data_IF_512185341224
#
_entry.id   IF_512185341224
#
_cell.length_a   1.000
_cell.length_b   1.000
_cell.length_c   1.000
_cell.angle_alpha   90.00
_cell.angle_beta   90.00
_cell.angle_gamma   90.00
#
_symmetry.space_group_name_H-M   'P 1'
#
loop_
_entity.id
_entity.type
_entity.pdbx_description
1 polymer ?
#
# COMPACT_ATOMS: atom_id res chain seq x y z
N UNK A 1 -40.62 -35.70 41.15
CA UNK A 1 -39.43 -35.67 39.96
C UNK A 1 -39.52 -35.20 38.80
N UNK A 2 -39.65 -33.66 38.44
CA UNK A 2 -39.75 -33.61 36.84
C UNK A 2 -38.60 -33.22 36.38
N UNK A 3 -38.67 -34.09 35.19
CA UNK A 3 -37.47 -33.83 34.34
C UNK A 3 -37.46 -32.60 33.48
N UNK A 4 -36.25 -31.75 33.25
CA UNK A 4 -36.84 -30.98 32.24
C UNK A 4 -36.07 -31.32 30.92
N UNK A 5 -37.19 -31.04 29.84
CA UNK A 5 -36.88 -31.23 28.72
C UNK A 5 -35.61 -30.16 27.89
N UNK A 6 -34.59 -30.75 27.43
CA UNK A 6 -33.33 -29.76 26.65
C UNK A 6 -33.76 -29.52 25.19
N UNK A 7 -34.87 -28.95 24.78
CA UNK A 7 -34.95 -28.91 23.19
C UNK A 7 -35.04 -27.18 22.71
N UNK A 8 -33.90 -26.27 23.47
CA UNK A 8 -33.84 -24.82 23.18
C UNK A 8 -32.26 -24.42 23.13
N UNK A 9 -31.26 -25.59 23.67
CA UNK A 9 -29.84 -24.94 23.74
C UNK A 9 -29.21 -25.14 22.81
N UNK A 10 -29.83 -26.40 21.61
CA UNK A 10 -29.00 -26.32 20.57
C UNK A 10 -29.27 -25.48 19.07
N UNK A 11 -30.40 -24.78 19.39
CA UNK A 11 -30.72 -23.61 18.43
C UNK A 11 -29.54 -21.99 18.65
N UNK A 12 -29.49 -21.64 19.40
CA UNK A 12 -28.47 -20.14 20.26
C UNK A 12 -26.95 -21.12 19.60
N UNK A 13 -26.33 -21.66 19.52
CA UNK A 13 -25.15 -22.17 19.12
C UNK A 13 -25.18 -22.13 17.47
N UNK A 14 -25.39 -22.47 16.72
CA UNK A 14 -25.27 -22.01 15.43
C UNK A 14 -25.55 -21.21 14.83
N UNK A 15 -26.63 -20.15 15.40
CA UNK A 15 -26.35 -18.82 15.39
C UNK A 15 -25.01 -17.77 15.24
N UNK A 16 -24.29 -18.35 16.54
CA UNK A 16 -23.16 -17.66 16.89
C UNK A 16 -22.04 -18.30 15.84
N UNK A 17 -22.04 -19.37 15.28
CA UNK A 17 -21.08 -19.31 14.10
C UNK A 17 -21.02 -18.43 12.47
N UNK A 18 -22.14 -18.33 12.62
CA UNK A 18 -22.58 -17.50 11.71
C UNK A 18 -22.22 -16.00 11.37
N UNK A 19 -21.65 -15.38 12.42
CA UNK A 19 -21.41 -14.04 12.80
C UNK A 19 -19.48 -13.82 12.42
N UNK A 20 -19.17 -15.17 12.11
CA UNK A 20 -17.45 -14.96 11.73
C UNK A 20 -17.78 -14.73 10.11
N UNK A 21 -17.98 -13.65 9.58
CA UNK A 21 -18.24 -13.62 8.23
C UNK A 21 -16.61 -12.98 7.69
N UNK A 22 -16.73 -13.74 6.38
CA UNK A 22 -15.32 -13.53 5.96
C UNK A 22 -14.67 -11.93 5.61
N UNK A 23 -13.77 -11.86 6.70
CA UNK A 23 -13.03 -10.32 6.54
C UNK A 23 -12.56 -9.87 5.23
N UNK A 24 -12.64 -8.33 4.66
CA UNK A 24 -12.36 -8.46 3.56
C UNK A 24 -11.01 -8.14 3.61
N UNK A 25 -10.12 -8.57 2.62
CA UNK A 25 -8.54 -8.22 2.24
C UNK A 25 -7.95 -7.22 1.67
N UNK A 26 -7.04 -6.72 1.53
CA UNK A 26 -6.40 -5.84 0.94
C UNK A 26 -6.67 -6.50 -0.52
N UNK A 27 -7.00 -4.94 -1.39
CA UNK A 27 -7.48 -5.13 -3.01
C UNK A 27 -8.91 -5.49 -3.16
N UNK A 28 -9.42 -5.91 -1.65
CA UNK A 28 -10.68 -5.97 -2.22
C UNK A 28 -11.74 -4.83 -2.91
N UNK A 29 -13.24 -5.38 -3.43
CA UNK A 29 -13.70 -4.24 -3.69
C UNK A 29 -14.73 -3.14 -2.97
N UNK A 30 -14.25 -2.01 -2.78
CA UNK A 30 -15.32 -0.70 -2.00
C UNK A 30 -15.94 -0.12 -3.04
N UNK A 31 -17.06 0.33 -1.86
CA UNK A 31 -17.55 1.92 -2.00
C UNK A 31 -17.68 2.82 -0.65
N UNK A 32 -17.38 2.25 0.28
CA UNK A 32 -17.04 2.57 1.89
C UNK A 32 -16.42 2.31 2.37
N UNK A 33 -16.02 2.80 3.36
CA UNK A 33 -15.16 2.21 4.64
C UNK A 33 -15.66 1.07 5.23
N UNK A 34 -16.77 0.92 5.67
CA UNK A 34 -17.57 -0.50 6.23
C UNK A 34 -17.27 -1.59 5.68
N UNK A 35 -16.91 -1.85 3.79
CA UNK A 35 -17.25 -2.57 3.07
C UNK A 35 -15.44 -3.37 3.43
N UNK A 36 -15.00 -2.58 3.88
CA UNK A 36 -13.48 -2.91 4.18
C UNK A 36 -13.66 -3.76 5.89
N UNK A 37 -14.87 -3.69 6.23
CA UNK A 37 -14.69 -4.33 7.32
C UNK A 37 -14.93 -3.32 8.92
N UNK A 38 -15.52 -3.52 10.05
CA UNK A 38 -15.55 -2.62 10.87
C UNK A 38 -14.69 -2.21 11.55
N UNK A 39 -13.63 -3.28 11.79
CA UNK A 39 -12.06 -3.21 12.23
C UNK A 39 -11.86 -1.77 11.48
N UNK A 40 -11.06 -0.62 12.04
CA UNK A 40 -10.51 0.66 11.37
C UNK A 40 -8.89 0.33 10.84
N UNK A 41 -8.47 -0.78 10.75
CA UNK A 41 -7.34 -1.22 9.90
C UNK A 41 -6.96 -1.19 8.54
N UNK A 42 -8.06 -1.44 7.78
CA UNK A 42 -8.59 -1.25 6.66
C UNK A 42 -9.60 -0.25 6.13
N UNK A 43 -8.78 0.51 5.16
CA UNK A 43 -9.70 2.06 4.54
C UNK A 43 -10.23 1.72 2.97
N UNK A 44 -11.24 1.67 2.65
CA UNK A 44 -11.63 1.85 1.20
C UNK A 44 -10.75 3.35 0.65
N UNK A 45 -9.89 2.63 0.07
CA UNK A 45 -9.13 3.85 -1.13
C UNK A 45 -10.19 4.10 -2.10
N UNK A 46 -10.63 5.84 -2.50
CA UNK A 46 -11.30 6.23 -3.62
C UNK A 46 -10.82 6.93 -4.16
N UNK A 47 -9.36 6.76 -4.45
CA UNK A 47 -8.64 7.96 -5.31
C UNK A 47 -8.33 7.44 -6.67
N UNK A 48 -8.46 6.07 -6.75
CA UNK A 48 -8.00 5.16 -7.49
C UNK A 48 -9.02 4.01 -8.00
N UNK A 49 -10.25 4.51 -8.65
CA UNK A 49 -11.41 4.08 -8.65
C UNK A 49 -11.24 3.39 -10.39
N UNK A 50 -12.09 2.61 -10.06
CA UNK A 50 -11.99 1.66 -11.56
C UNK A 50 -13.39 2.38 -12.26
N UNK A 51 -13.39 1.60 -13.53
CA UNK A 51 -14.83 2.13 -14.54
C UNK A 51 -16.17 2.35 -14.24
N UNK A 52 -16.32 1.37 -13.07
CA UNK A 52 -17.11 1.38 -12.27
C UNK A 52 -17.65 1.94 -11.38
N UNK A 53 -16.68 2.63 -11.01
CA UNK A 53 -16.63 3.77 -9.77
C UNK A 53 -16.31 3.12 -8.61
N UNK A 54 -15.37 1.63 -8.52
CA UNK A 54 -15.10 1.47 -7.06
C UNK A 54 -13.37 1.53 -6.56
N UNK A 55 -13.82 1.43 -5.15
CA UNK A 55 -12.65 1.89 -5.03
C UNK A 55 -11.70 0.23 -4.15
N UNK A 56 -10.73 0.22 -3.80
CA UNK A 56 -9.80 -1.18 -3.30
C UNK A 56 -9.82 -1.07 -1.21
N UNK A 57 -10.16 -2.10 -0.84
CA UNK A 57 -9.81 -1.83 0.68
C UNK A 57 -8.26 -1.97 0.74
N UNK A 58 -7.51 -0.67 0.92
CA UNK A 58 -6.08 -0.94 1.76
C UNK A 58 -5.62 -0.91 3.10
N UNK A 59 -4.53 -0.71 3.68
CA UNK A 59 -4.19 -0.76 5.14
C UNK A 59 -3.59 0.82 5.00
N UNK A 60 -3.75 2.04 5.06
CA UNK A 60 -2.61 3.08 4.64
C UNK A 60 -1.76 3.25 6.23
N UNK A 61 -0.38 4.37 5.82
CA UNK A 61 0.57 4.22 7.01
C UNK A 61 1.47 3.56 6.83
N UNK A 62 1.86 2.41 6.26
CA UNK A 62 2.37 0.89 6.48
C UNK A 62 3.66 1.47 6.59
N UNK A 63 4.48 0.76 6.85
CA UNK A 63 6.06 0.74 6.82
C UNK A 63 6.57 -0.43 6.28
N UNK A 64 7.65 -0.66 5.77
CA UNK A 64 8.24 -2.11 4.94
C UNK A 64 8.32 -3.23 6.05
N UNK A 65 7.42 -4.24 6.02
CA UNK A 65 7.09 -5.98 6.10
C UNK A 65 5.96 -5.81 7.20
N UNK A 66 5.40 -4.49 7.03
CA UNK A 66 4.32 -4.26 8.07
C UNK A 66 3.17 -5.12 7.50
N UNK A 67 2.86 -5.08 6.08
CA UNK A 67 1.69 -5.56 5.71
C UNK A 67 1.19 -6.83 5.97
N UNK A 68 -0.17 -7.03 5.62
CA UNK A 68 -0.20 -8.48 5.30
C UNK A 68 0.30 -9.60 4.36
N UNK A 69 -0.01 -10.64 4.55
CA UNK A 69 1.22 -11.67 3.70
C UNK A 69 0.65 -11.53 1.90
N UNK A 70 -0.35 -10.65 1.74
CA UNK A 70 -1.34 -10.65 0.15
C UNK A 70 -0.50 -9.47 -0.08
N UNK A 71 0.14 -8.34 0.32
CA UNK A 71 -0.12 -7.21 0.44
C UNK A 71 1.87 -6.89 0.25
N UNK A 72 2.31 -6.04 -0.20
CA UNK A 72 3.22 -4.52 0.17
C UNK A 72 3.03 -3.39 0.72
N UNK A 73 4.15 -2.61 1.35
CA UNK A 73 3.94 -1.38 1.52
C UNK A 73 4.53 -0.80 0.49
N UNK A 74 3.83 0.02 -0.26
CA UNK A 74 3.95 1.34 -1.58
C UNK A 74 3.91 2.32 -0.72
N UNK A 75 5.10 3.18 -1.32
CA UNK A 75 5.06 4.78 -1.33
C UNK A 75 4.55 5.33 -2.37
N UNK A 76 3.99 6.59 -2.42
CA UNK A 76 3.58 7.10 -4.01
C UNK A 76 3.97 8.35 -3.71
N UNK A 77 4.98 9.59 -4.42
CA UNK A 77 5.17 10.44 -4.60
C UNK A 77 4.20 11.37 -6.32
N UNK A 78 3.48 12.26 -5.66
CA UNK A 78 2.73 12.55 -6.49
C UNK A 78 3.30 13.46 -7.77
N UNK A 79 3.34 13.22 -8.80
CA UNK A 79 3.90 13.76 -10.28
C UNK A 79 4.47 15.29 -10.17
N UNK A 80 3.19 15.98 -9.65
CA UNK A 80 2.83 17.55 -9.80
C UNK A 80 4.31 18.01 -8.81
N UNK A 81 4.61 16.98 -8.22
CA UNK A 81 5.78 18.16 -7.15
C UNK A 81 7.20 17.18 -7.33
N UNK A 82 7.53 16.63 -8.59
CA UNK A 82 8.89 16.35 -9.02
C UNK A 82 9.08 17.23 -10.12
N UNK A 83 9.53 18.57 -9.63
CA UNK A 83 9.81 19.63 -9.95
C UNK A 83 11.73 19.91 -10.42
N UNK A 84 12.86 19.48 -9.09
CA UNK A 84 13.47 19.82 -9.19
C UNK A 84 14.44 18.62 -9.71
N UNK A 85 15.72 18.61 -10.63
CA UNK A 85 16.38 17.38 -10.90
C UNK A 85 17.61 17.24 -10.18
N UNK A 86 17.88 16.15 -9.99
CA UNK A 86 19.08 15.67 -8.97
C UNK A 86 19.87 14.17 -9.60
N UNK A 87 21.06 13.78 -9.06
CA UNK A 87 21.80 13.11 -9.76
C UNK A 87 21.41 11.51 -8.50
N UNK A 88 20.61 10.51 -8.51
CA UNK A 88 20.69 9.88 -7.47
C UNK A 88 22.08 8.95 -6.64
N UNK A 89 22.77 8.97 -7.47
CA UNK A 89 24.27 8.28 -7.52
C UNK A 89 25.10 9.30 -6.34
N UNK A 90 24.53 10.67 -6.57
CA UNK A 90 25.60 11.47 -5.86
C UNK A 90 25.26 12.38 -4.96
N UNK A 91 23.59 12.47 -4.80
CA UNK A 91 22.92 13.14 -4.02
C UNK A 91 22.67 12.41 -2.24
N UNK A 92 23.06 14.14 -1.40
CA UNK A 92 23.42 13.52 -0.05
C UNK A 92 24.77 12.06 0.32
N UNK A 93 25.32 12.13 -0.57
CA UNK A 93 26.61 11.31 -0.22
C UNK A 93 28.30 11.79 -0.02
N UNK A 94 28.32 11.84 0.81
CA UNK A 94 29.59 12.62 1.27
C UNK A 94 31.01 11.87 0.49
N UNK A 95 31.71 12.57 -0.20
CA UNK A 95 32.45 11.89 -1.51
C UNK A 95 33.69 12.11 -1.00
N UNK A 96 34.00 12.31 0.17
CA UNK A 96 35.29 13.09 0.37
C UNK A 96 35.43 12.74 2.01
N UNK A 97 36.60 11.97 2.44
CA UNK A 97 36.83 11.75 3.83
C UNK A 97 36.39 12.50 5.08
N UNK A 98 36.34 13.45 4.50
CA UNK A 98 35.89 15.28 4.85
C UNK A 98 34.97 15.48 5.15
N UNK A 99 33.48 14.46 4.35
CA UNK A 99 32.55 14.61 4.31
C UNK A 99 32.37 16.13 3.65
N UNK A 100 32.34 16.13 2.89
CA UNK A 100 32.16 16.84 1.62
C UNK A 100 30.82 16.47 0.58
N UNK A 101 30.08 16.92 0.77
CA UNK A 101 28.58 16.93 0.02
C UNK A 101 29.01 17.42 -1.27
N UNK A 102 28.97 17.00 -2.34
CA UNK A 102 29.75 17.45 -3.66
C UNK A 102 28.34 17.46 -4.08
N UNK A 103 27.09 16.93 -3.92
CA UNK A 103 25.83 17.75 -4.68
C UNK A 103 24.74 17.43 -3.39
N UNK A 104 23.90 18.49 -3.42
CA UNK A 104 22.81 18.17 -2.57
C UNK A 104 22.01 19.18 -3.03
N UNK A 105 21.11 18.67 -4.23
CA UNK A 105 20.36 19.50 -5.33
C UNK A 105 18.78 19.36 -4.33
N UNK A 106 18.73 18.51 -3.84
CA UNK A 106 17.07 18.27 -3.68
C UNK A 106 17.11 19.23 -2.06
N UNK A 107 15.53 19.88 -1.87
CA UNK A 107 15.81 19.86 -0.16
C UNK A 107 15.62 18.97 0.68
N UNK A 108 15.80 19.38 2.07
CA UNK A 108 16.35 18.43 2.94
C UNK A 108 14.73 18.03 3.94
N UNK A 109 13.51 18.07 2.75
CA UNK A 109 12.49 16.95 3.22
C UNK A 109 12.08 16.26 1.55
N UNK A 110 13.59 16.40 0.92
CA UNK A 110 13.20 15.14 -0.39
C UNK A 110 13.68 14.42 -0.62
N UNK A 111 13.70 13.80 -1.36
CA UNK A 111 14.69 12.52 -1.71
C UNK A 111 14.88 12.56 -3.12
N UNK A 112 15.66 12.04 -3.91
CA UNK A 112 16.25 12.28 -5.44
C UNK A 112 15.77 10.58 -5.70
N UNK A 113 14.58 10.63 -6.32
CA UNK A 113 14.08 9.62 -6.66
C UNK A 113 14.93 8.75 -8.51
N UNK A 114 15.45 7.65 -8.23
CA UNK A 114 15.87 7.17 -9.30
C UNK A 114 15.35 7.45 -11.29
N UNK A 115 14.49 8.95 -11.25
CA UNK A 115 14.09 9.28 -12.55
C UNK A 115 15.19 10.60 -12.73
N UNK A 116 16.31 10.54 -11.36
CA UNK A 116 16.71 12.09 -11.37
C UNK A 116 15.47 13.38 -10.92
N UNK A 117 14.78 13.09 -9.96
CA UNK A 117 13.95 13.87 -9.83
C UNK A 117 13.37 14.41 -8.45
N UNK A 118 13.66 15.19 -7.51
CA UNK A 118 13.43 15.46 -6.19
C UNK A 118 12.27 15.21 -6.11
N UNK A 119 12.12 14.41 -5.20
CA UNK A 119 10.28 14.18 -4.15
C UNK A 119 9.76 14.61 -3.03
N UNK A 120 9.18 15.19 -2.54
CA UNK A 120 8.82 16.03 -1.42
C UNK A 120 8.11 14.54 -0.34
N UNK A 121 9.22 14.12 0.42
CA UNK A 121 8.84 12.90 1.43
C UNK A 121 7.50 13.49 2.53
N UNK A 122 7.32 14.75 2.54
CA UNK A 122 6.01 14.95 3.32
C UNK A 122 4.43 14.95 2.86
N UNK A 123 5.04 14.61 1.53
CA UNK A 123 3.72 14.47 0.50
C UNK A 123 3.77 13.21 -0.12
N UNK A 124 4.63 12.28 0.45
CA UNK A 124 4.76 11.13 -0.45
C UNK A 124 3.72 9.98 0.79
N UNK A 125 2.67 9.20 0.03
CA UNK A 125 1.80 8.38 1.38
C UNK A 125 2.61 6.86 1.12
N UNK A 126 1.90 6.18 1.92
CA UNK A 126 2.69 4.64 2.08
C UNK A 126 1.30 3.75 2.16
N UNK A 127 0.79 2.78 1.69
CA UNK A 127 -0.51 1.81 1.87
C UNK A 127 -0.23 0.84 1.07
N UNK A 128 -0.47 0.08 2.25
CA UNK A 128 -0.69 -2.15 1.76
C UNK A 128 -1.30 -1.83 0.32
N UNK A 129 -0.87 -2.55 -0.68
CA UNK A 129 -1.38 -2.69 -2.01
C UNK A 129 -1.06 -4.52 -2.28
N UNK A 130 -2.23 -5.09 -3.19
CA UNK A 130 -2.72 -6.29 -3.14
C UNK A 130 -1.16 -6.56 -3.90
N UNK A 131 -0.16 -7.61 -3.56
CA UNK A 131 1.19 -7.77 -4.40
C UNK A 131 0.68 -8.94 -5.73
N UNK A 132 1.19 -8.92 -6.69
CA UNK A 132 0.66 -9.50 -7.66
C UNK A 132 2.06 -10.64 -8.51
N UNK A 133 1.54 -11.39 -9.65
CA UNK A 133 2.78 -11.11 -10.76
C UNK A 133 2.36 -12.06 -11.63
N UNK A 134 1.05 -11.49 -12.06
CA UNK A 134 0.50 -11.56 -13.27
C UNK A 134 -1.55 -10.80 -13.19
N UNK A 135 -1.88 -10.45 -14.26
CA UNK A 135 -3.17 -9.74 -14.11
C UNK A 135 -4.32 -10.37 -13.49
N UNK A 136 -4.06 -11.96 -13.81
CA UNK A 136 -5.12 -12.81 -13.59
C UNK A 136 -5.51 -12.71 -11.71
N UNK A 137 -4.43 -12.21 -11.20
CA UNK A 137 -4.32 -12.09 -9.54
C UNK A 137 -5.16 -11.37 -9.39
N UNK A 138 -5.00 -9.82 -10.06
CA UNK A 138 -6.09 -8.87 -10.11
C UNK A 138 -7.19 -8.96 -10.55
N UNK A 139 -7.97 -8.21 -9.60
CA UNK A 139 -9.35 -8.37 -9.63
C UNK A 139 -9.63 -8.03 -10.82
N UNK A 140 -11.26 -8.13 -11.75
CA UNK A 140 -11.48 -6.78 -12.95
C UNK A 140 -11.81 -5.41 -12.88
N UNK A 141 -10.84 -4.74 -14.16
CA UNK A 141 -10.36 -3.51 -14.09
C UNK A 141 -9.18 -2.97 -13.34
N UNK A 142 -8.21 -4.11 -13.30
CA UNK A 142 -6.96 -4.01 -12.52
C UNK A 142 -6.01 -4.94 -13.37
N UNK A 143 -4.81 -3.95 -13.26
CA UNK A 143 -3.43 -4.88 -13.95
C UNK A 143 -2.41 -4.57 -13.63
N UNK A 144 -1.47 -5.72 -13.33
CA UNK A 144 -0.11 -6.22 -12.62
C UNK A 144 0.55 -5.07 -12.73
N UNK A 145 1.29 -4.30 -12.08
CA UNK A 145 2.40 -3.39 -12.94
C UNK A 145 3.41 -3.39 -11.53
N UNK A 146 4.65 -3.08 -11.77
CA UNK A 146 5.97 -2.96 -11.01
C UNK A 146 5.66 -1.76 -11.05
N UNK A 147 6.78 -1.76 -9.54
CA UNK A 147 6.86 -0.54 -8.61
C UNK A 147 8.26 -0.07 -9.54
N UNK A 148 8.95 0.95 -8.41
CA UNK A 148 10.44 1.35 -8.99
C UNK A 148 10.28 2.24 -10.04
N UNK A 149 9.27 3.09 -10.80
CA UNK A 149 8.90 4.06 -11.73
C UNK A 149 7.87 4.20 -11.30
N UNK A 150 7.96 5.73 -12.23
CA UNK A 150 6.59 6.94 -11.76
C UNK A 150 6.15 7.31 -10.77
N UNK A 151 6.96 7.64 -9.49
CA UNK A 151 6.93 7.89 -8.29
C UNK A 151 6.32 6.50 -7.43
N UNK A 152 5.81 5.43 -7.81
CA UNK A 152 5.90 4.30 -7.22
C UNK A 152 6.83 3.17 -6.62
N UNK A 153 7.12 3.35 -5.34
CA UNK A 153 7.92 2.58 -5.05
C UNK A 153 7.91 1.31 -3.58
N UNK A 154 8.42 1.04 -3.67
CA UNK A 154 8.29 -0.28 -2.52
C UNK A 154 8.40 0.54 -1.21
N UNK A 155 8.04 0.46 -0.08
CA UNK A 155 8.59 1.61 0.86
C UNK A 155 9.92 0.82 1.56
N UNK A 156 10.55 1.82 1.43
CA UNK A 156 11.84 1.49 1.98
C UNK A 156 12.12 0.35 3.28
N UNK A 157 13.34 -0.11 3.56
CA UNK A 157 13.46 -0.68 4.72
C UNK A 157 14.62 -0.26 5.68
N UNK A 158 14.11 -0.30 6.74
CA UNK A 158 14.86 1.18 7.47
C UNK A 158 16.36 0.05 8.10
N UNK A 159 16.66 -0.79 7.84
CA UNK A 159 17.68 -1.41 7.77
C UNK A 159 18.79 -1.72 6.63
N UNK A 160 18.17 -1.22 5.66
CA UNK A 160 19.00 -1.19 4.47
C UNK A 160 18.21 0.15 3.40
N UNK A 161 18.39 1.10 3.93
CA UNK A 161 17.20 2.22 3.31
C UNK A 161 18.01 3.06 1.74
N UNK A 162 19.16 2.24 1.16
CA UNK A 162 19.27 2.67 -0.04
C UNK A 162 18.99 1.22 -0.97
N UNK A 163 18.66 -0.19 -0.02
CA UNK A 163 17.94 -1.14 -0.93
C UNK A 163 17.03 -0.58 -2.30
N UNK A 164 17.26 -0.99 -3.16
CA UNK A 164 16.19 -1.26 -4.54
C UNK A 164 15.55 -2.22 -4.35
N UNK A 165 14.11 -2.21 -3.77
CA UNK A 165 13.11 -2.82 -3.30
C UNK A 165 12.06 -2.96 -4.87
N UNK A 166 11.82 -4.05 -5.41
CA UNK A 166 10.78 -4.03 -6.09
C UNK A 166 9.70 -5.16 -6.36
N UNK A 167 8.59 -4.66 -6.30
CA UNK A 167 7.22 -5.77 -6.18
C UNK A 167 6.57 -4.86 -7.39
N UNK A 168 5.18 -6.44 -7.72
CA UNK A 168 4.56 -6.02 -8.36
C UNK A 168 3.18 -5.90 -7.66
N UNK A 169 2.34 -5.09 -7.77
CA UNK A 169 0.66 -4.41 -7.46
C UNK A 169 0.30 -4.46 -8.15
N UNK A 170 -1.41 -4.79 -8.14
CA UNK A 170 -2.22 -4.26 -8.65
C UNK A 170 -2.99 -2.89 -8.50
N UNK A 171 -3.17 -2.57 -9.76
CA UNK A 171 -3.58 -1.07 -9.64
C UNK A 171 -4.95 -0.91 -10.97
N UNK A 172 -5.82 0.00 -10.89
CA UNK A 172 -6.53 0.04 -11.97
C UNK A 172 -6.40 0.38 -13.51
N UNK A 173 -7.44 -0.06 -14.34
CA UNK A 173 -6.48 0.03 -15.75
C UNK A 173 -7.30 2.13 -15.52
N UNK A 174 -6.24 2.60 -15.87
CA UNK A 174 -6.83 3.96 -16.41
C UNK A 174 -6.97 3.56 -18.29
N UNK A 175 -8.74 4.18 -18.44
CA UNK A 175 -9.66 4.19 -19.61
C UNK A 175 -8.88 5.25 -20.90
#
# INVERSE_FOLDING_TARGET
MSVPRPTHALALVALAFAALGCQPRVGDKCRRATDCGLNVIRQCDVSQRDAKGQGECIVENCSFGVCPKEAVCVKVYASEFLSITCDPDLEDIPMSSDGEILRDDCLPNEVCLPEGLCADELRARTSCRLECTSDKQCRDGYKCVGTGVGGLYVAPDPADPIAENFAKICVPIDD
#
